data_IF_882449281118
#
_entry.id   IF_882449281118
#
_cell.length_a   1.000
_cell.length_b   1.000
_cell.length_c   1.000
_cell.angle_alpha   90.00
_cell.angle_beta   90.00
_cell.angle_gamma   90.00
#
_symmetry.space_group_name_H-M   'P 1'
#
loop_
_entity.id
_entity.type
_entity.pdbx_description
1 polymer ?
#
# COMPACT_ATOMS: atom_id res chain seq x y z
N UNK A 1 6.11 -19.14 -1.87
CA UNK A 1 5.75 -17.73 -1.71
C UNK A 1 5.24 -17.73 -0.25
N UNK A 2 4.49 -18.98 0.62
CA UNK A 2 3.72 -18.80 1.53
C UNK A 2 4.97 -18.63 2.86
N UNK A 3 6.25 -18.81 2.91
CA UNK A 3 6.95 -18.83 3.50
C UNK A 3 7.55 -16.92 3.89
N UNK A 4 7.28 -16.09 2.41
CA UNK A 4 7.94 -14.66 2.38
C UNK A 4 7.54 -14.02 3.67
N UNK A 5 7.93 -12.95 3.65
CA UNK A 5 8.07 -12.03 5.46
C UNK A 5 6.55 -11.48 4.28
N UNK A 6 6.49 -11.16 3.05
CA UNK A 6 5.12 -10.25 2.94
C UNK A 6 3.98 -11.03 2.82
N UNK A 7 4.10 -11.92 2.43
CA UNK A 7 2.77 -13.12 2.54
C UNK A 7 2.22 -13.19 4.19
N UNK A 8 3.20 -13.31 5.13
CA UNK A 8 2.99 -13.18 6.67
C UNK A 8 2.15 -11.89 7.07
N UNK A 9 2.77 -10.91 6.57
CA UNK A 9 2.18 -9.89 6.61
C UNK A 9 1.16 -9.42 6.31
N UNK A 10 0.52 -9.84 5.13
CA UNK A 10 -0.55 -9.80 4.50
C UNK A 10 -1.46 -10.64 4.97
N UNK A 11 -0.99 -12.06 5.53
CA UNK A 11 -2.07 -12.68 6.75
C UNK A 11 -2.51 -11.87 7.76
N UNK A 12 -2.40 -10.91 8.59
CA UNK A 12 -2.47 -10.49 9.19
C UNK A 12 -3.77 -9.03 8.88
N UNK A 13 -4.07 -9.23 7.97
CA UNK A 13 -5.29 -8.09 7.55
C UNK A 13 -6.30 -8.38 6.89
N UNK A 14 -7.48 -7.75 7.51
CA UNK A 14 -8.74 -8.28 7.70
C UNK A 14 -9.05 -7.63 6.30
N UNK A 15 -10.35 -8.32 6.26
CA UNK A 15 -10.78 -7.89 4.25
C UNK A 15 -11.23 -6.53 3.99
N UNK A 16 -11.26 -5.51 5.24
CA UNK A 16 -11.34 -4.24 5.14
C UNK A 16 -10.18 -3.36 4.39
N UNK A 17 -8.92 -3.95 5.43
CA UNK A 17 -7.55 -3.76 5.24
C UNK A 17 -7.07 -4.41 3.66
N UNK A 18 -7.38 -5.58 3.56
CA UNK A 18 -6.93 -6.01 2.34
C UNK A 18 -7.77 -4.89 1.39
N UNK A 19 -9.20 -4.53 0.99
CA UNK A 19 -9.55 -3.78 0.08
C UNK A 19 -8.48 -2.11 0.19
N UNK A 20 -8.46 -1.67 1.14
CA UNK A 20 -8.22 -0.61 1.60
C UNK A 20 -6.43 -0.31 1.13
N UNK A 21 -5.69 -1.63 1.41
CA UNK A 21 -4.33 -1.30 0.73
C UNK A 21 -4.57 -1.54 -0.90
N UNK A 22 -5.30 -2.37 -0.97
CA UNK A 22 -5.67 -2.60 -2.57
C UNK A 22 -5.46 -1.18 -3.20
N UNK A 23 -6.62 -0.30 -2.57
CA UNK A 23 -6.74 1.01 -3.31
C UNK A 23 -5.43 1.54 -3.02
N UNK A 24 -4.70 1.96 -2.06
CA UNK A 24 -3.40 2.53 -2.07
C UNK A 24 -2.50 1.98 -3.13
N UNK A 25 -2.72 0.76 -3.28
CA UNK A 25 -1.24 0.16 -4.34
C UNK A 25 -2.18 0.30 -5.64
N UNK A 26 -3.09 1.00 -6.08
CA UNK A 26 -3.48 1.39 -7.35
C UNK A 26 -3.73 2.59 -7.55
N UNK A 27 -3.35 3.17 -6.50
CA UNK A 27 -3.39 4.92 -7.16
C UNK A 27 -1.90 5.39 -7.23
N UNK A 28 -2.25 6.11 -8.81
CA UNK A 28 -1.11 6.53 -9.57
C UNK A 28 -0.11 7.22 -8.77
N UNK A 29 -0.21 7.63 -7.89
CA UNK A 29 0.63 8.79 -6.68
C UNK A 29 1.36 7.71 -6.11
N UNK A 30 1.31 6.25 -5.58
CA UNK A 30 2.20 5.70 -4.67
C UNK A 30 2.21 4.89 -6.22
N UNK A 31 1.96 4.31 -6.84
CA UNK A 31 2.32 3.10 -7.40
C UNK A 31 2.04 3.03 -9.31
N UNK A 32 2.74 2.54 -10.31
CA UNK A 32 2.58 3.09 -11.56
C UNK A 32 2.67 1.36 -11.75
N UNK A 33 2.67 -0.08 -11.67
CA UNK A 33 3.37 -1.06 -11.72
C UNK A 33 2.06 -1.57 -11.69
N UNK A 34 1.60 -2.43 -12.99
CA UNK A 34 0.29 -3.26 -12.84
C UNK A 34 0.74 -4.41 -12.18
N UNK A 35 2.22 -5.10 -12.38
CA UNK A 35 2.36 -5.74 -11.86
C UNK A 35 2.15 -6.25 -10.58
N UNK A 36 2.82 -5.21 -9.65
CA UNK A 36 2.64 -5.13 -8.10
C UNK A 36 0.72 -5.67 -7.63
N UNK A 37 0.02 -4.58 -8.33
CA UNK A 37 -1.13 -5.08 -8.26
C UNK A 37 -1.83 -6.35 -8.17
N UNK A 38 -1.15 -6.88 -9.36
CA UNK A 38 -1.61 -8.37 -9.97
C UNK A 38 -0.89 -9.64 -8.44
N UNK A 39 0.78 -9.60 -8.38
CA UNK A 39 1.00 -9.77 -7.37
C UNK A 39 0.20 -9.96 -5.92
N UNK A 40 -0.31 -8.48 -5.67
CA UNK A 40 -0.95 -8.16 -4.34
C UNK A 40 -2.08 -8.83 -4.54
N UNK A 41 -3.20 -9.21 -5.48
CA UNK A 41 -4.26 -9.94 -5.64
C UNK A 41 -4.07 -11.10 -5.34
N UNK A 42 -3.46 -11.94 -6.18
CA UNK A 42 -2.78 -13.03 -6.24
C UNK A 42 -2.67 -13.81 -4.19
N UNK A 43 -1.96 -12.83 -4.15
CA UNK A 43 -1.29 -13.48 -2.78
C UNK A 43 -2.47 -13.18 -1.56
N UNK A 44 -3.84 -12.23 -1.95
CA UNK A 44 -4.60 -11.69 -0.95
C UNK A 44 -5.82 -13.15 -1.74
N UNK A 45 -5.53 -13.11 -2.56
CA UNK A 45 -7.16 -14.80 -2.95
C UNK A 45 -6.13 -15.80 -2.20
N UNK A 46 -4.89 -15.96 -2.72
CA UNK A 46 -4.54 -17.63 -1.50
C UNK A 46 -4.98 -17.02 0.02
N UNK A 47 -4.69 -16.38 0.16
CA UNK A 47 -4.82 -16.18 1.52
C UNK A 47 -6.17 -16.81 2.20
N UNK A 48 -7.02 -15.65 0.85
CA UNK A 48 -9.10 -15.74 1.37
C UNK A 48 -9.01 -17.20 0.75
N UNK A 49 -8.06 -18.15 0.44
CA UNK A 49 -8.98 -19.35 -0.25
C UNK A 49 -9.38 -19.56 -1.36
N UNK A 50 -9.10 -18.64 -2.17
CA UNK A 50 -9.66 -18.53 -3.24
C UNK A 50 -9.26 -19.68 -4.48
N UNK A 51 -10.00 -20.84 -4.88
CA UNK A 51 -9.63 -21.78 -5.66
C UNK A 51 -9.09 -21.84 -6.58
N UNK A 52 -7.60 -22.74 -6.79
CA UNK A 52 -6.94 -22.38 -8.10
C UNK A 52 -5.63 -21.02 -7.83
N UNK A 53 -5.57 -20.67 -6.89
CA UNK A 53 -4.28 -19.66 -6.42
C UNK A 53 -3.33 -20.80 -6.45
N UNK A 54 -2.38 -20.62 -6.88
CA UNK A 54 -0.77 -21.11 -6.78
C UNK A 54 0.35 -20.32 -6.47
N UNK A 55 0.68 -20.46 -5.49
CA UNK A 55 1.92 -19.17 -5.07
C UNK A 55 2.94 -19.85 -4.97
N UNK A 56 3.34 -21.06 -5.95
CA UNK A 56 5.13 -21.24 -6.68
C UNK A 56 5.34 -19.84 -8.18
N UNK A 57 6.48 -19.47 -7.78
CA UNK A 57 6.64 -18.47 -8.21
C UNK A 57 6.87 -18.14 -9.54
N UNK A 58 7.43 -19.59 -10.35
CA UNK A 58 6.65 -19.50 -12.12
C UNK A 58 5.69 -19.38 -11.92
N UNK A 59 4.68 -20.13 -11.44
CA UNK A 59 2.80 -19.44 -11.09
C UNK A 59 3.16 -18.39 -11.61
N UNK A 60 2.88 -17.68 -10.65
CA UNK A 60 2.61 -15.95 -10.09
C UNK A 60 3.50 -15.55 -11.14
N UNK A 61 4.96 -15.65 -11.58
CA UNK A 61 5.57 -15.39 -13.10
C UNK A 61 4.51 -15.20 -13.99
N UNK A 62 4.27 -16.79 -14.41
CA UNK A 62 3.43 -16.20 -15.85
C UNK A 62 2.30 -15.68 -15.72
N UNK A 63 1.35 -15.00 -14.45
CA UNK A 63 0.25 -14.47 -14.24
C UNK A 63 0.67 -12.71 -14.51
N UNK A 64 1.60 -12.24 -13.68
CA UNK A 64 2.50 -10.87 -13.37
C UNK A 64 3.37 -10.73 -14.98
N UNK A 65 3.97 -11.62 -16.06
CA UNK A 65 4.82 -11.11 -16.45
C UNK A 65 4.58 -12.45 -17.59
N UNK A 66 3.12 -12.26 -18.25
CA UNK A 66 3.00 -13.17 -19.47
C UNK A 66 3.75 -13.46 -20.58
N UNK A 67 4.36 -14.64 -21.26
CA UNK A 67 4.81 -14.60 -22.32
C UNK A 67 6.42 -14.53 -21.90
N UNK A 68 6.74 -14.02 -20.86
CA UNK A 68 7.88 -13.83 -20.20
C UNK A 68 8.88 -15.20 -19.70
N UNK A 69 10.12 -15.87 -19.70
CA UNK A 69 10.54 -16.78 -18.90
C UNK A 69 11.19 -16.21 -17.48
N UNK A 70 10.96 -17.03 -16.63
CA UNK A 70 10.66 -16.59 -15.13
C UNK A 70 12.08 -16.07 -15.07
N UNK A 71 12.43 -15.42 -14.09
CA UNK A 71 13.29 -14.23 -13.54
C UNK A 71 12.87 -14.13 -12.66
N UNK A 72 14.02 -14.70 -11.29
CA UNK A 72 13.82 -15.05 -10.27
C UNK A 72 14.51 -13.75 -9.96
N UNK A 73 15.46 -13.00 -10.00
CA UNK A 73 15.88 -11.36 -9.52
C UNK A 73 15.06 -10.74 -9.82
N UNK A 74 14.12 -10.39 -10.45
CA UNK A 74 12.83 -9.30 -10.63
C UNK A 74 11.82 -10.06 -10.09
N UNK A 75 11.76 -11.11 -9.99
CA UNK A 75 10.70 -11.53 -9.18
C UNK A 75 10.70 -10.84 -7.63
N UNK A 76 11.91 -11.31 -7.48
CA UNK A 76 12.20 -10.36 -5.51
C UNK A 76 12.20 -9.20 -5.71
N UNK A 77 12.49 -8.51 -6.69
CA UNK A 77 12.36 -7.18 -6.54
C UNK A 77 10.82 -6.95 -6.78
N UNK A 78 9.82 -7.30 -7.04
CA UNK A 78 8.76 -7.03 -7.44
C UNK A 78 8.20 -7.49 -5.90
N UNK A 79 8.58 -8.45 -5.07
CA UNK A 79 8.31 -8.68 -3.78
C UNK A 79 8.46 -7.44 -2.82
N UNK A 80 9.94 -6.98 -3.24
CA UNK A 80 10.47 -5.90 -2.32
C UNK A 80 9.79 -4.57 -2.72
N UNK A 81 9.46 -4.32 -3.88
CA UNK A 81 8.50 -3.35 -3.97
C UNK A 81 6.97 -3.18 -3.62
N UNK A 82 6.78 -4.49 -3.83
CA UNK A 82 5.13 -4.20 -2.82
C UNK A 82 5.19 -4.09 -1.42
N UNK A 83 6.23 -4.97 -1.04
CA UNK A 83 6.55 -4.92 0.47
C UNK A 83 6.69 -3.48 1.19
N UNK A 84 7.37 -2.72 -0.01
CA UNK A 84 7.50 -1.04 0.55
C UNK A 84 6.03 -0.44 0.28
N UNK A 85 4.91 -0.93 -0.76
CA UNK A 85 3.94 -0.29 -0.71
C UNK A 85 3.22 -0.84 0.38
N UNK A 86 3.18 -1.99 0.95
CA UNK A 86 2.46 -2.22 2.32
C UNK A 86 2.77 -1.18 3.66
N UNK A 87 3.92 -1.23 3.76
CA UNK A 87 4.42 -0.91 4.74
C UNK A 87 4.35 0.81 4.50
N UNK A 88 4.19 1.67 3.16
CA UNK A 88 3.82 2.90 2.96
C UNK A 88 2.28 2.43 3.25
N UNK A 89 1.25 1.81 3.13
CA UNK A 89 0.12 1.74 3.11
C UNK A 89 -0.03 1.99 5.20
N UNK A 90 0.26 0.88 5.52
CA UNK A 90 0.13 0.99 7.11
C UNK A 90 0.68 2.25 7.59
N UNK A 91 1.67 3.12 7.13
CA UNK A 91 2.00 4.43 7.80
C UNK A 91 1.04 5.12 7.43
N UNK A 92 0.64 5.36 6.31
CA UNK A 92 -0.65 6.24 5.68
C UNK A 92 -1.80 5.76 6.78
N UNK A 93 -1.72 4.50 6.99
CA UNK A 93 -3.43 4.38 7.84
C UNK A 93 -3.29 4.69 9.48
N UNK A 94 -1.95 4.84 9.64
CA UNK A 94 -1.27 5.24 11.01
C UNK A 94 -1.26 6.72 11.28
N UNK A 95 -1.30 7.85 10.38
CA UNK A 95 -1.19 8.94 10.11
C UNK A 95 -2.59 8.99 9.51
N UNK A 96 -3.70 8.83 9.13
CA UNK A 96 -5.04 8.87 9.04
C UNK A 96 -5.54 9.04 10.19
N UNK A 97 -4.96 8.26 11.20
CA UNK A 97 -5.86 7.88 12.39
C UNK A 97 -5.78 8.90 13.41
N UNK A 98 -4.84 9.61 13.55
CA UNK A 98 -4.52 10.81 14.18
C UNK A 98 -4.41 12.31 13.64
N UNK A 99 -5.45 12.88 13.92
CA UNK A 99 -6.12 14.31 13.46
C UNK A 99 -5.10 15.21 13.97
N UNK A 100 -4.55 14.87 15.04
CA UNK A 100 -3.54 15.86 15.75
C UNK A 100 -2.21 15.97 14.88
N UNK A 101 -1.72 14.71 14.52
CA UNK A 101 -0.32 14.79 13.52
C UNK A 101 -0.80 15.61 11.73
N UNK A 102 -1.85 15.11 11.49
CA UNK A 102 -2.45 15.95 10.54
C UNK A 102 -2.48 17.20 10.33
N UNK A 103 -2.90 18.10 11.44
CA UNK A 103 -3.12 19.58 11.73
C UNK A 103 -1.97 19.87 11.81
N UNK A 104 -1.26 19.14 12.50
CA UNK A 104 0.31 19.91 12.76
C UNK A 104 1.14 20.20 11.38
N UNK A 105 1.04 18.50 10.83
CA UNK A 105 1.86 18.92 8.96
C UNK A 105 0.89 20.09 8.08
N UNK A 106 -0.18 19.99 8.23
CA UNK A 106 -0.77 21.20 7.65
C UNK A 106 -0.59 22.20 7.63
N UNK A 107 -0.19 22.75 8.68
CA UNK A 107 0.01 23.95 9.57
C UNK A 107 1.55 24.28 9.01
N UNK A 108 2.31 23.24 9.21
CA UNK A 108 3.98 23.36 8.66
C UNK A 108 3.92 23.45 7.18
N UNK A 109 3.24 23.16 6.16
CA UNK A 109 3.19 23.45 4.78
C UNK A 109 2.89 24.70 4.53
N UNK A 110 1.46 24.82 5.39
CA UNK A 110 0.95 26.32 5.26
C UNK A 110 1.69 27.36 5.75
N UNK A 111 2.45 27.29 6.31
CA UNK A 111 4.05 28.26 6.39
C UNK A 111 5.05 28.07 5.25
N UNK A 112 5.24 27.08 4.86
CA UNK A 112 6.67 26.75 3.94
C UNK A 112 6.00 26.71 2.13
N UNK A 113 4.91 26.81 2.21
CA UNK A 113 4.17 27.44 1.09
C UNK A 113 4.06 28.39 0.73
N UNK A 114 3.66 28.97 1.68
CA UNK A 114 3.44 30.74 1.86
C UNK A 114 1.81 30.70 1.37
N UNK A 115 0.58 30.37 1.96
CA UNK A 115 -0.50 30.30 1.86
C UNK A 115 -1.40 30.32 2.39
N UNK A 116 -1.47 31.75 3.17
CA UNK A 116 -2.05 32.50 3.82
C UNK A 116 -3.49 31.95 4.24
N UNK A 117 -4.30 31.80 2.85
CA UNK A 117 -5.64 31.77 2.63
C UNK A 117 -6.23 30.34 3.32
N UNK A 118 -5.24 29.32 3.77
CA UNK A 118 -5.72 28.14 4.21
C UNK A 118 -5.41 28.37 6.25
N UNK A 119 -4.58 29.04 6.24
CA UNK A 119 -4.71 29.14 7.74
C UNK A 119 -5.29 28.94 8.66
N UNK A 120 -6.36 30.53 8.56
CA UNK A 120 -7.30 30.42 9.48
C UNK A 120 -8.80 29.24 9.83
N UNK A 121 -8.51 28.49 8.79
CA UNK A 121 -9.76 27.13 8.66
C UNK A 121 -8.64 26.08 9.27
N UNK A 122 -7.43 26.05 9.10
CA UNK A 122 -6.41 25.41 9.60
C UNK A 122 -6.77 25.08 11.41
N UNK A 123 -6.69 26.64 11.57
CA UNK A 123 -6.67 27.03 13.07
C UNK A 123 -7.85 26.23 13.90
N UNK A 124 -8.73 26.53 12.90
CA UNK A 124 -10.48 26.89 13.62
C UNK A 124 -10.56 24.99 13.68
N UNK A 125 -9.79 24.42 12.74
CA UNK A 125 -9.96 22.53 12.65
C UNK A 125 -9.04 22.15 13.63
N UNK A 126 -7.97 22.57 13.68
CA UNK A 126 -6.56 22.04 15.28
C UNK A 126 -7.60 22.65 16.34
N UNK A 127 -8.33 23.84 16.76
CA UNK A 127 -8.51 23.76 17.95
C UNK A 127 -10.01 22.48 18.59
N UNK A 128 -10.55 22.39 17.86
CA UNK A 128 -11.47 21.41 17.57
C UNK A 128 -11.24 19.65 17.88
N UNK A 129 -10.17 19.60 17.82
CA UNK A 129 -9.26 18.51 18.20
C UNK A 129 -8.06 18.67 19.58
N UNK A 130 -8.08 19.38 20.14
CA UNK A 130 -7.26 19.73 21.56
C UNK A 130 -9.01 19.70 22.43
#
# INVERSE_FOLDING_TARGET
MYNSKLYAILEHFDKYEQNRCRKYIQSPYFNRSEELVELFDRLVGAINGENGVNLEKEHLWKKIQPGKGYDDVRFRKYCSDLLKLVEGYLAQQAYERNPLDYATYLMESISKKKVPELFKTAIRAARRLS
#
